data_IF_294377874992
#
_entry.id   IF_294377874992
#
_cell.length_a   1.000
_cell.length_b   1.000
_cell.length_c   1.000
_cell.angle_alpha   90.00
_cell.angle_beta   90.00
_cell.angle_gamma   90.00
#
_symmetry.space_group_name_H-M   'P 1'
#
loop_
_entity.id
_entity.type
_entity.pdbx_description
1 polymer ?
#
# COMPACT_ATOMS: atom_id res chain seq x y z
N UNK A 1 -13.42 2.24 11.25
CA UNK A 1 -13.63 3.07 12.09
C UNK A 1 -14.08 4.22 11.83
N UNK A 2 -15.35 4.90 11.89
CA UNK A 2 -15.77 6.38 11.37
C UNK A 2 -14.92 7.59 11.84
N UNK A 3 -14.77 8.28 10.80
CA UNK A 3 -13.50 9.50 11.18
C UNK A 3 -14.37 10.37 12.38
N UNK A 4 -15.41 10.55 12.91
CA UNK A 4 -15.85 11.41 13.75
C UNK A 4 -15.47 10.37 15.16
N UNK A 5 -15.32 9.01 15.33
CA UNK A 5 -14.62 8.29 16.29
C UNK A 5 -13.35 8.55 16.41
N UNK A 6 -12.48 8.65 15.39
CA UNK A 6 -11.20 9.42 15.35
C UNK A 6 -10.88 10.62 15.33
N UNK A 7 -12.01 11.50 15.31
CA UNK A 7 -11.29 13.12 15.99
C UNK A 7 -11.91 12.65 17.47
N UNK A 8 -12.62 12.02 17.92
CA UNK A 8 -13.38 11.58 19.25
C UNK A 8 -11.55 11.47 20.04
N UNK A 9 -11.39 10.20 19.49
CA UNK A 9 -9.97 9.92 20.13
C UNK A 9 -8.90 10.26 20.34
N UNK A 10 -8.79 11.78 18.96
CA UNK A 10 -7.60 12.56 18.99
C UNK A 10 -8.11 13.66 19.86
N UNK A 11 -8.85 13.93 20.00
CA UNK A 11 -9.54 15.36 20.75
C UNK A 11 -9.26 14.96 22.61
N UNK A 12 -9.92 13.75 22.70
CA UNK A 12 -9.81 12.94 23.99
C UNK A 12 -8.50 13.16 24.94
N UNK A 13 -7.51 12.60 23.60
CA UNK A 13 -6.41 11.63 23.80
C UNK A 13 -5.28 12.34 23.46
N UNK A 14 -4.40 12.58 22.28
CA UNK A 14 -2.86 13.02 22.34
C UNK A 14 -3.00 14.02 22.16
N UNK A 15 -4.06 14.66 21.48
CA UNK A 15 -4.33 16.34 21.10
C UNK A 15 -5.28 17.36 21.60
N UNK A 16 -5.16 16.56 22.99
CA UNK A 16 -6.45 17.53 24.26
C UNK A 16 -5.42 18.83 24.55
N UNK A 17 -4.04 18.93 24.65
CA UNK A 17 -3.41 20.15 24.93
C UNK A 17 -3.32 21.21 23.81
N UNK A 18 -3.96 20.65 22.65
CA UNK A 18 -4.28 21.74 21.60
C UNK A 18 -5.16 22.06 21.40
N UNK A 19 -5.40 23.69 21.11
CA UNK A 19 -6.96 24.21 20.78
C UNK A 19 -8.30 23.22 20.25
N UNK A 20 -7.87 23.11 18.62
CA UNK A 20 -8.79 22.10 18.50
C UNK A 20 -8.65 20.98 18.80
N UNK A 21 -8.09 20.68 20.14
CA UNK A 21 -8.34 19.33 20.60
C UNK A 21 -8.81 19.12 21.96
N UNK A 22 -8.73 20.08 22.20
CA UNK A 22 -8.90 20.67 23.60
C UNK A 22 -10.39 20.58 24.42
N UNK A 23 -10.58 19.65 25.66
CA UNK A 23 -11.74 19.76 26.26
C UNK A 23 -12.37 20.87 26.42
N UNK A 24 -12.36 22.42 26.46
CA UNK A 24 -13.09 23.05 26.43
C UNK A 24 -13.99 23.89 25.08
N UNK A 25 -13.37 23.27 23.96
CA UNK A 25 -13.36 23.56 22.93
C UNK A 25 -14.42 22.82 22.36
N UNK A 26 -14.81 22.90 20.87
CA UNK A 26 -16.18 21.84 19.81
C UNK A 26 -15.47 20.65 19.38
N UNK A 27 -14.30 20.50 20.08
CA UNK A 27 -13.68 19.17 19.31
C UNK A 27 -13.10 19.60 17.69
N UNK A 28 -12.48 19.37 17.08
CA UNK A 28 -12.16 18.91 15.91
C UNK A 28 -13.42 19.42 14.95
N UNK A 29 -13.53 20.72 14.71
CA UNK A 29 -14.34 20.97 13.62
C UNK A 29 -14.32 21.21 12.36
N UNK A 30 -15.19 21.72 11.41
CA UNK A 30 -15.10 21.61 10.23
C UNK A 30 -13.98 22.35 9.59
N UNK A 31 -13.48 23.65 10.47
CA UNK A 31 -12.42 24.42 9.83
C UNK A 31 -11.33 23.94 10.15
N UNK A 32 -10.88 22.74 10.85
CA UNK A 32 -9.71 21.88 11.54
C UNK A 32 -9.56 20.70 10.29
N UNK A 33 -10.64 20.59 9.71
CA UNK A 33 -10.52 19.50 8.68
C UNK A 33 -8.89 19.61 7.97
N UNK A 34 -8.90 21.03 7.13
CA UNK A 34 -7.84 21.08 5.94
C UNK A 34 -7.10 21.01 6.73
N UNK A 35 -6.39 20.87 7.82
CA UNK A 35 -5.58 21.13 8.83
C UNK A 35 -5.08 19.47 9.32
N UNK A 36 -6.10 18.98 9.79
CA UNK A 36 -5.69 17.47 10.39
C UNK A 36 -5.61 16.31 8.91
N UNK A 37 -6.66 16.35 8.11
CA UNK A 37 -6.80 15.39 7.22
C UNK A 37 -5.49 14.90 6.35
N UNK A 38 -4.16 16.01 5.94
CA UNK A 38 -3.37 15.46 5.51
C UNK A 38 -2.25 14.92 6.37
N UNK A 39 -2.75 15.03 8.17
CA UNK A 39 -2.39 14.13 8.43
C UNK A 39 -2.57 12.91 8.76
N UNK A 40 -3.68 12.47 8.47
CA UNK A 40 -4.57 11.34 8.49
C UNK A 40 -3.80 11.01 7.37
N UNK A 41 -3.86 10.89 6.31
CA UNK A 41 -3.71 10.52 4.83
C UNK A 41 -1.95 9.99 5.58
N UNK A 42 -1.54 11.01 5.54
CA UNK A 42 -0.36 10.48 5.51
C UNK A 42 0.33 9.74 6.72
N UNK A 43 -0.43 9.62 7.89
CA UNK A 43 -0.33 8.37 8.98
C UNK A 43 -1.01 7.26 8.05
N UNK A 44 -2.27 6.94 7.57
CA UNK A 44 -2.39 5.86 6.70
C UNK A 44 -1.38 5.38 5.84
N UNK A 45 -1.02 6.22 4.62
CA UNK A 45 -0.20 6.04 4.05
C UNK A 45 1.48 5.14 4.94
N UNK A 46 1.71 5.87 6.30
CA UNK A 46 2.97 5.12 6.46
C UNK A 46 2.56 4.26 6.99
N UNK A 47 1.57 3.65 7.48
CA UNK A 47 1.28 2.28 8.16
C UNK A 47 0.76 0.90 6.80
N UNK A 48 0.47 1.65 5.85
CA UNK A 48 0.43 0.65 4.42
C UNK A 48 2.08 0.42 3.86
N UNK A 49 2.40 1.49 4.44
CA UNK A 49 3.86 1.03 3.54
C UNK A 49 4.36 0.37 4.51
N UNK A 50 4.42 0.34 5.78
CA UNK A 50 4.91 -0.77 6.68
C UNK A 50 4.74 -1.53 6.53
N UNK A 51 3.18 -2.46 6.91
CA UNK A 51 2.22 -3.72 6.92
C UNK A 51 1.61 -3.56 5.88
N UNK A 52 1.48 -5.00 5.24
CA UNK A 52 0.82 -5.52 4.23
C UNK A 52 -0.76 -5.21 4.64
N UNK A 53 -1.40 -4.43 4.58
CA UNK A 53 -3.00 -3.81 5.25
C UNK A 53 -3.59 -4.13 3.89
N UNK A 54 -3.56 -3.77 2.84
CA UNK A 54 -4.62 -3.73 1.47
C UNK A 54 -3.46 -4.22 0.33
N UNK A 55 -3.87 -5.56 0.11
CA UNK A 55 -3.07 -5.99 -1.38
C UNK A 55 -4.83 -6.01 -2.36
N UNK A 56 -4.07 -5.68 -3.63
CA UNK A 56 -5.21 -5.75 -4.70
C UNK A 56 -4.28 -6.10 -5.99
N UNK A 57 -4.93 -6.95 -6.87
CA UNK A 57 -4.54 -7.47 -8.16
C UNK A 57 -5.26 -6.19 -9.24
N UNK A 58 -4.56 -6.49 -10.14
CA UNK A 58 -4.74 -6.25 -11.84
C UNK A 58 -4.63 -6.85 -12.79
N UNK A 59 -5.45 -7.49 -13.61
CA UNK A 59 -5.06 -8.12 -14.91
C UNK A 59 -4.30 -6.83 -16.07
N UNK A 60 -3.18 -6.93 -16.44
CA UNK A 60 -2.56 -6.59 -17.57
C UNK A 60 -2.74 -7.67 -18.69
N UNK A 61 -3.43 -7.10 -19.68
CA UNK A 61 -2.80 -7.74 -21.40
C UNK A 61 -1.81 -7.33 -22.23
N UNK A 62 -1.38 -8.57 -22.53
CA UNK A 62 0.22 -8.13 -23.16
C UNK A 62 0.02 -8.01 -24.87
N UNK A 63 0.50 -7.22 -25.10
CA UNK A 63 0.89 -7.00 -26.52
C UNK A 63 2.61 -6.73 -26.86
N UNK A 64 2.60 -7.83 -28.18
CA UNK A 64 3.45 -7.69 -28.88
C UNK A 64 5.01 -6.71 -29.01
N UNK A 65 4.19 -5.47 -29.01
CA UNK A 65 4.90 -4.42 -29.07
C UNK A 65 5.33 -3.34 -28.20
N UNK A 66 4.72 -3.68 -27.00
CA UNK A 66 4.90 -3.08 -25.17
C UNK A 66 5.45 -4.05 -24.80
N UNK A 67 6.63 -3.56 -24.23
CA UNK A 67 7.55 -4.60 -23.32
C UNK A 67 7.28 -3.42 -22.21
N UNK A 68 7.04 -2.43 -22.11
CA UNK A 68 6.60 -1.59 -20.65
C UNK A 68 5.40 -1.40 -20.18
N UNK A 69 5.17 -2.30 -19.21
CA UNK A 69 3.47 -1.73 -19.01
C UNK A 69 3.24 -0.77 -17.55
N UNK A 70 2.96 0.48 -17.36
CA UNK A 70 2.59 0.95 -16.01
C UNK A 70 1.63 0.95 -15.66
N UNK A 71 1.11 0.55 -14.37
CA UNK A 71 0.08 0.81 -13.87
C UNK A 71 -0.55 2.31 -13.72
N UNK A 72 -1.51 2.84 -14.35
CA UNK A 72 -1.64 3.78 -14.44
C UNK A 72 -3.15 3.93 -15.12
N UNK A 73 -4.17 4.70 -14.57
CA UNK A 73 -5.87 4.72 -14.79
C UNK A 73 -6.09 5.15 -16.04
N UNK A 74 -4.57 6.10 -17.21
CA UNK A 74 -4.83 6.54 -18.33
C UNK A 74 -5.05 5.01 -19.23
N UNK A 75 -4.07 3.95 -18.69
CA UNK A 75 -4.33 2.58 -19.35
C UNK A 75 -5.17 1.58 -18.90
N UNK A 76 -6.36 2.08 -17.98
CA UNK A 76 -7.47 1.56 -17.92
C UNK A 76 -8.49 0.95 -18.44
N UNK A 77 -9.30 -0.05 -18.63
CA UNK A 77 -10.72 0.04 -19.90
C UNK A 77 -11.65 0.38 -19.52
N UNK A 78 -11.94 0.77 -18.17
CA UNK A 78 -12.97 1.54 -17.55
C UNK A 78 -13.07 3.53 -18.14
N UNK A 79 -11.59 3.61 -17.94
CA UNK A 79 -11.27 5.10 -18.32
C UNK A 79 -11.69 5.52 -19.62
N UNK A 80 -12.78 5.89 -19.94
CA UNK A 80 -13.15 6.48 -21.38
C UNK A 80 -12.95 7.84 -21.58
N UNK A 81 -12.02 8.65 -20.65
CA UNK A 81 -11.85 9.88 -20.84
C UNK A 81 -10.33 10.03 -21.67
N UNK A 82 -9.82 8.55 -21.59
CA UNK A 82 -8.18 8.74 -21.44
C UNK A 82 -8.61 8.28 -23.14
N UNK A 83 -7.50 8.72 -23.97
CA UNK A 83 -6.94 9.45 -25.23
C UNK A 83 -6.11 7.89 -25.32
N UNK A 84 -5.55 6.78 -24.62
CA UNK A 84 -4.77 6.11 -25.23
C UNK A 84 -4.69 5.15 -25.94
N UNK A 85 -4.24 4.63 -26.95
CA UNK A 85 -4.47 3.61 -28.19
C UNK A 85 -4.36 2.59 -27.44
N UNK A 86 -3.88 1.69 -26.76
CA UNK A 86 -3.90 0.55 -26.10
C UNK A 86 -4.04 0.75 -24.48
N UNK A 87 -5.53 0.44 -24.14
CA UNK A 87 -5.91 -0.12 -22.61
C UNK A 87 -5.15 -1.46 -22.36
N UNK A 88 -4.07 -1.67 -21.76
CA UNK A 88 -3.89 -3.07 -21.22
C UNK A 88 -4.67 -3.05 -19.84
N UNK A 89 -4.41 -2.31 -18.92
CA UNK A 89 -5.34 -2.91 -17.57
C UNK A 89 -7.07 -2.82 -17.99
N UNK A 90 -6.81 -4.28 -17.34
CA UNK A 90 -8.36 -4.85 -17.53
C UNK A 90 -9.21 -4.57 -16.18
N UNK A 91 -9.37 -3.64 -16.67
CA UNK A 91 -10.33 -3.66 -15.01
C UNK A 91 -12.09 -3.59 -15.23
N UNK A 92 -12.91 -3.05 -14.02
CA UNK A 92 -14.42 -3.51 -14.59
C UNK A 92 -14.96 -2.04 -14.04
N UNK A 93 -16.15 -1.89 -14.00
CA UNK A 93 -17.09 -0.24 -13.80
C UNK A 93 -18.06 -0.70 -12.39
N UNK A 94 -17.11 -1.95 -11.79
CA UNK A 94 -17.55 -2.30 -10.05
C UNK A 94 -16.46 -2.16 -9.55
N UNK A 95 -15.37 -2.63 -10.00
CA UNK A 95 -13.68 -2.71 -9.73
C UNK A 95 -12.83 -1.94 -10.44
N UNK A 96 -12.96 -0.42 -10.65
CA UNK A 96 -12.15 0.36 -11.67
C UNK A 96 -10.90 0.60 -10.87
N UNK A 97 -9.39 0.84 -11.80
CA UNK A 97 -8.56 0.58 -11.50
C UNK A 97 -8.14 2.09 -10.93
N UNK A 98 -7.52 2.26 -9.45
CA UNK A 98 -7.59 4.05 -8.81
C UNK A 98 -5.74 4.37 -8.30
N UNK A 99 -5.04 4.26 -9.03
CA UNK A 99 -3.86 4.58 -8.87
C UNK A 99 -3.50 4.55 -7.52
N UNK A 100 -3.42 3.90 -7.12
CA UNK A 100 -2.98 3.26 -5.48
C UNK A 100 -1.94 2.68 -5.39
N UNK A 101 -1.27 2.33 -6.31
CA UNK A 101 -0.32 1.36 -6.27
C UNK A 101 1.10 1.83 -5.42
N UNK A 102 1.53 1.11 -4.00
CA UNK A 102 2.36 1.48 -3.65
C UNK A 102 3.89 0.97 -3.70
N UNK A 103 3.68 -0.74 -4.49
CA UNK A 103 4.59 -1.46 -4.38
C UNK A 103 4.06 -2.62 -5.37
N UNK A 104 4.60 -3.21 -6.17
CA UNK A 104 4.09 -4.73 -6.93
C UNK A 104 5.13 -5.76 -6.20
N UNK A 105 4.55 -6.53 -5.39
CA UNK A 105 4.45 -7.75 -5.09
C UNK A 105 4.56 -8.72 -5.83
N UNK A 106 3.72 -9.42 -6.58
CA UNK A 106 3.59 -10.53 -7.40
C UNK A 106 3.38 -9.92 -8.82
N UNK A 107 3.77 -11.10 -9.64
CA UNK A 107 3.02 -11.57 -10.96
C UNK A 107 2.84 -12.82 -11.20
N UNK A 108 1.69 -13.20 -11.49
CA UNK A 108 1.65 -14.31 -12.17
C UNK A 108 1.22 -14.22 -14.12
N UNK A 109 1.62 -15.13 -14.20
CA UNK A 109 0.87 -15.69 -15.96
C UNK A 109 -0.27 -16.48 -15.71
N UNK A 110 -0.92 -16.48 -17.32
CA UNK A 110 -2.30 -16.97 -17.37
C UNK A 110 -2.96 -18.38 -17.03
N UNK A 111 -1.81 -19.03 -16.66
CA UNK A 111 -1.88 -20.89 -16.29
C UNK A 111 -1.78 -20.45 -14.69
N UNK A 112 -1.82 -19.33 -13.84
CA UNK A 112 -1.34 -18.74 -12.72
C UNK A 112 -0.67 -19.65 -12.03
N UNK A 113 0.99 -19.39 -12.49
CA UNK A 113 2.36 -19.67 -12.14
C UNK A 113 3.40 -18.14 -12.12
N UNK A 114 3.42 -18.13 -10.55
CA UNK A 114 4.08 -17.02 -10.32
C UNK A 114 5.18 -17.07 -11.01
N UNK A 115 6.01 -15.61 -11.68
CA UNK A 115 6.69 -15.29 -12.21
C UNK A 115 7.93 -14.82 -11.07
N UNK A 116 8.98 -14.91 -11.88
CA UNK A 116 10.25 -14.36 -10.73
C UNK A 116 10.29 -12.41 -10.57
N UNK A 117 10.34 -12.18 -10.09
CA UNK A 117 10.42 -10.30 -9.68
C UNK A 117 12.25 -10.00 -10.03
N UNK A 118 12.44 -9.13 -11.15
CA UNK A 118 13.71 -8.64 -11.23
C UNK A 118 14.97 -9.69 -10.37
N UNK A 119 15.08 -10.94 -11.14
CA UNK A 119 16.12 -11.97 -10.89
C UNK A 119 17.18 -11.71 -12.07
N UNK A 120 17.99 -11.98 -12.13
CA UNK A 120 19.33 -11.28 -12.81
C UNK A 120 19.75 -13.15 -13.14
N UNK A 121 19.64 -14.06 -13.10
CA UNK A 121 19.20 -15.23 -13.73
C UNK A 121 18.41 -16.05 -13.88
N UNK A 122 17.44 -16.14 -14.97
CA UNK A 122 16.49 -16.47 -15.07
C UNK A 122 16.47 -17.70 -15.64
N UNK A 123 17.66 -18.64 -15.91
CA UNK A 123 18.37 -19.82 -16.52
C UNK A 123 17.78 -20.86 -15.34
N UNK A 124 18.00 -21.19 -14.03
CA UNK A 124 18.60 -22.18 -13.54
C UNK A 124 17.61 -22.20 -12.16
N UNK A 125 16.26 -23.57 -12.87
CA UNK A 125 15.60 -24.71 -11.90
C UNK A 125 16.45 -25.75 -11.62
N UNK A 126 17.10 -25.91 -10.84
CA UNK A 126 17.89 -27.04 -10.57
C UNK A 126 16.67 -28.30 -10.34
N UNK A 127 16.75 -29.24 -11.09
CA UNK A 127 15.50 -30.48 -10.83
C UNK A 127 16.14 -31.76 -10.57
N UNK A 128 16.20 -32.61 -9.80
CA UNK A 128 16.70 -33.09 -8.88
C UNK A 128 17.00 -34.44 -9.68
N UNK A 129 16.61 -34.52 -11.39
CA UNK A 129 17.22 -35.27 -12.09
C UNK A 129 17.61 -34.88 -13.25
N UNK A 130 18.51 -34.02 -12.94
CA UNK A 130 19.63 -33.10 -13.81
C UNK A 130 18.97 -32.78 -15.06
N UNK A 131 17.54 -32.88 -15.51
CA UNK A 131 16.98 -32.09 -16.41
C UNK A 131 16.86 -30.52 -16.23
N UNK A 132 17.78 -29.45 -16.96
CA UNK A 132 17.13 -28.22 -16.83
C UNK A 132 16.14 -27.97 -17.19
N UNK A 133 15.22 -27.24 -16.49
CA UNK A 133 14.01 -27.05 -16.78
C UNK A 133 13.71 -25.49 -17.32
N UNK A 134 14.26 -25.08 -18.69
CA UNK A 134 14.37 -23.62 -19.03
C UNK A 134 13.57 -22.99 -19.47
N UNK A 135 12.83 -22.20 -18.52
CA UNK A 135 12.53 -20.82 -18.65
C UNK A 135 11.29 -20.05 -17.31
N UNK A 136 12.22 -19.86 -16.70
CA UNK A 136 11.57 -18.91 -15.53
C UNK A 136 11.49 -17.42 -16.06
N UNK A 137 10.62 -16.97 -16.71
CA UNK A 137 10.37 -15.41 -17.39
C UNK A 137 10.59 -14.74 -15.78
N UNK A 138 12.07 -13.89 -15.99
CA UNK A 138 12.02 -12.83 -14.79
C UNK A 138 10.98 -11.69 -15.20
N UNK A 139 10.10 -11.00 -14.84
CA UNK A 139 9.70 -9.73 -15.28
C UNK A 139 10.44 -8.48 -14.32
N UNK A 140 10.67 -7.51 -14.50
CA UNK A 140 11.11 -6.55 -14.12
C UNK A 140 10.29 -5.01 -13.67
N UNK A 141 10.48 -4.86 -12.74
CA UNK A 141 9.75 -3.88 -11.94
C UNK A 141 10.74 -2.63 -11.72
N UNK A 142 11.44 -1.71 -13.17
CA UNK A 142 12.26 -0.80 -12.90
C UNK A 142 11.49 0.45 -12.04
N UNK A 143 10.45 0.37 -11.67
CA UNK A 143 9.57 1.25 -10.69
C UNK A 143 8.27 0.98 -9.94
N UNK A 144 7.83 1.22 -9.34
CA UNK A 144 6.56 0.48 -8.22
C UNK A 144 5.45 0.73 -8.78
N UNK A 145 5.32 1.01 -9.90
CA UNK A 145 3.69 1.27 -10.54
C UNK A 145 4.58 0.52 -12.09
N UNK A 146 6.09 0.07 -12.64
CA UNK A 146 5.62 -0.27 -13.89
C UNK A 146 6.56 -1.95 -13.67
N UNK A 147 6.09 -2.68 -14.70
CA UNK A 147 6.13 -4.30 -15.15
C UNK A 147 7.09 -4.14 -16.84
N UNK A 148 8.42 -4.37 -16.58
CA UNK A 148 8.67 -4.68 -18.31
C UNK A 148 9.00 -6.07 -18.35
N UNK A 149 8.64 -6.76 -19.20
CA UNK A 149 7.91 -7.70 -19.91
C UNK A 149 9.40 -8.22 -20.80
N UNK A 150 10.40 -8.85 -21.06
CA UNK A 150 11.79 -8.81 -21.95
C UNK A 150 11.35 -10.12 -23.03
N UNK A 151 10.54 -10.32 -23.50
CA UNK A 151 9.75 -11.15 -24.08
C UNK A 151 8.29 -11.03 -24.35
N UNK A 152 7.46 -9.98 -24.67
CA UNK A 152 5.85 -9.91 -24.65
C UNK A 152 5.86 -10.61 -25.62
N UNK A 153 4.41 -11.62 -25.23
CA UNK A 153 3.39 -12.33 -26.21
C UNK A 153 2.12 -12.25 -26.64
N UNK A 154 1.82 -11.59 -27.60
CA UNK A 154 0.65 -11.31 -28.21
C UNK A 154 -0.54 -12.47 -27.49
N UNK A 155 -1.90 -11.37 -26.93
CA UNK A 155 -3.05 -12.32 -26.45
C UNK A 155 -2.64 -13.41 -24.92
N UNK A 156 -1.08 -12.78 -23.79
CA UNK A 156 -0.91 -13.08 -22.67
C UNK A 156 -2.28 -12.27 -21.88
N UNK A 157 -1.93 -12.89 -20.68
CA UNK A 157 -2.08 -11.64 -19.92
C UNK A 157 -1.43 -12.12 -18.39
N UNK A 158 -1.31 -10.92 -17.46
CA UNK A 158 -0.08 -10.86 -16.49
C UNK A 158 -1.69 -10.88 -15.17
N UNK A 159 -1.41 -11.69 -14.46
CA UNK A 159 -2.37 -11.13 -12.82
C UNK A 159 -0.85 -10.86 -11.89
N UNK A 160 -1.47 -8.97 -11.17
CA UNK A 160 -0.21 -8.37 -10.94
C UNK A 160 -0.95 -7.85 -9.33
N UNK A 161 -0.25 -8.57 -8.36
CA UNK A 161 -0.63 -8.20 -6.83
C UNK A 161 -0.11 -7.10 -6.40
N UNK A 162 -0.52 -6.34 -6.12
CA UNK A 162 0.55 -5.16 -5.56
C UNK A 162 -0.28 -4.92 -3.94
N UNK A 163 0.98 -4.00 -3.38
CA UNK A 163 0.42 -3.22 -2.44
C UNK A 163 -0.38 -2.03 -2.72
N UNK A 164 -1.24 -1.99 -2.44
CA UNK A 164 -2.03 -0.92 -2.65
C UNK A 164 -2.53 0.14 -1.21
N UNK A 165 -2.15 1.29 -1.29
CA UNK A 165 -2.72 2.69 -0.43
C UNK A 165 -3.92 2.76 -0.13
N UNK A 166 -4.49 3.35 0.92
CA UNK A 166 -6.01 3.94 1.59
C UNK A 166 -6.39 5.07 0.36
N UNK A 167 -7.36 4.57 0.26
CA UNK A 167 -8.35 6.00 -0.65
C UNK A 167 -7.88 7.00 0.56
N UNK A 168 -8.41 8.20 -0.63
CA UNK A 168 -7.81 9.27 0.61
C UNK A 168 -8.64 10.21 0.82
N UNK A 169 -8.74 11.10 1.74
CA UNK A 169 -10.06 11.46 2.55
C UNK A 169 -10.21 12.96 1.92
N UNK A 170 -11.38 13.63 1.40
CA UNK A 170 -11.89 14.40 0.50
C UNK A 170 -12.69 15.10 1.60
N UNK A 171 -11.87 16.45 1.81
CA UNK A 171 -12.68 17.49 2.49
C UNK A 171 -13.42 18.08 2.29
N UNK A 172 -13.76 18.56 0.87
CA UNK A 172 -14.66 19.23 0.12
C UNK A 172 -16.13 18.13 0.31
N UNK A 173 -17.06 18.70 1.51
CA UNK A 173 -18.33 18.13 1.37
C UNK A 173 -18.33 16.68 2.76
N UNK A 174 -17.21 16.81 3.31
CA UNK A 174 -16.56 15.73 4.05
C UNK A 174 -18.17 15.95 5.58
N UNK A 175 -18.57 14.38 5.10
CA UNK A 175 -19.38 14.50 6.65
C UNK A 175 -18.39 13.20 7.59
N UNK A 176 -17.96 13.99 8.78
CA UNK A 176 -17.03 12.64 9.49
C UNK A 176 -17.80 11.43 10.08
N UNK A 177 -19.19 11.29 9.84
CA UNK A 177 -20.32 10.90 11.07
C UNK A 177 -20.36 8.96 9.47
N UNK A 178 -19.91 9.35 8.20
CA UNK A 178 -20.45 8.50 7.20
C UNK A 178 -18.99 8.20 6.29
N UNK A 179 -17.95 8.71 6.96
CA UNK A 179 -16.22 8.67 6.08
C UNK A 179 -16.06 7.40 7.01
N UNK A 180 -15.59 6.22 6.53
CA UNK A 180 -15.35 5.11 7.42
C UNK A 180 -13.79 5.14 6.27
N UNK A 181 -12.93 4.97 8.28
CA UNK A 181 -11.39 4.68 8.14
C UNK A 181 -11.29 3.23 8.53
N UNK A 182 -10.71 2.42 6.94
CA UNK A 182 -10.58 1.17 7.37
C UNK A 182 -9.00 1.34 7.40
N UNK A 183 -8.67 0.47 8.28
CA UNK A 183 -7.78 0.28 9.10
C UNK A 183 -8.04 -0.99 10.24
N UNK A 184 -6.87 -2.18 10.28
CA UNK A 184 -7.06 -3.05 11.46
C UNK A 184 -6.99 -2.28 12.65
N UNK A 185 -7.89 -3.28 14.08
CA UNK A 185 -7.95 -2.48 15.16
C UNK A 185 -6.48 -2.60 15.75
N UNK A 186 -5.75 -3.65 15.84
CA UNK A 186 -4.12 -3.24 16.28
C UNK A 186 -3.04 -2.46 15.85
N UNK A 187 -3.43 -1.92 14.61
CA UNK A 187 -3.21 -0.55 14.05
C UNK A 187 -3.14 0.89 14.81
N UNK A 188 -4.43 0.45 15.56
CA UNK A 188 -5.28 2.11 16.01
C UNK A 188 -4.41 3.04 16.79
N UNK A 189 -3.51 2.10 17.40
CA UNK A 189 -2.90 2.61 18.55
C UNK A 189 -1.60 3.14 17.39
N UNK A 190 -1.24 2.96 16.84
CA UNK A 190 0.06 3.38 15.68
C UNK A 190 -0.52 4.33 15.06
N UNK A 191 -1.44 4.36 14.51
CA UNK A 191 -2.22 5.18 13.65
C UNK A 191 -2.40 6.64 14.53
N UNK A 192 -3.02 6.64 15.55
CA UNK A 192 -3.03 8.14 16.34
C UNK A 192 -1.57 8.61 16.86
N UNK A 193 -1.04 8.02 17.05
CA UNK A 193 0.59 7.79 17.61
C UNK A 193 1.60 9.40 16.87
N UNK A 194 1.08 8.30 15.45
CA UNK A 194 1.92 9.08 14.14
C UNK A 194 1.62 10.21 13.82
N UNK A 195 -0.04 10.58 13.86
CA UNK A 195 -1.25 11.51 13.40
C UNK A 195 -0.31 12.58 14.79
N UNK A 196 -0.60 12.50 15.93
CA UNK A 196 -0.21 13.58 16.81
C UNK A 196 1.21 13.92 16.66
N UNK A 197 2.57 12.80 16.26
CA UNK A 197 3.42 13.06 16.15
C UNK A 197 3.63 14.19 15.10
N UNK A 198 2.64 14.07 14.17
CA UNK A 198 3.18 14.98 12.65
C UNK A 198 2.25 16.20 13.26
N UNK A 199 1.27 16.20 13.76
CA UNK A 199 0.42 17.63 13.84
C UNK A 199 1.59 18.21 14.96
N UNK A 200 1.79 17.73 16.31
CA UNK A 200 3.12 18.52 17.08
C UNK A 200 3.71 19.29 16.49
N UNK A 201 4.66 17.87 15.65
CA UNK A 201 5.90 18.88 14.82
C UNK A 201 5.65 19.43 13.90
N UNK A 202 4.65 20.15 13.22
CA UNK A 202 3.91 21.18 12.79
C UNK A 202 4.03 22.54 13.53
N UNK A 203 3.97 22.57 14.69
CA UNK A 203 3.94 23.90 15.77
C UNK A 203 5.22 24.11 15.89
N UNK A 204 6.10 23.45 15.67
CA UNK A 204 7.39 23.64 15.85
C UNK A 204 7.46 24.64 17.45
N UNK A 205 8.59 25.00 18.07
CA UNK A 205 9.18 25.25 18.83
C UNK A 205 9.27 24.51 19.97
N UNK A 206 8.41 24.72 21.17
CA UNK A 206 8.22 23.77 22.52
C UNK A 206 7.94 22.44 22.35
N UNK A 207 6.60 22.17 21.29
CA UNK A 207 6.22 21.31 20.70
C UNK A 207 6.34 20.42 20.54
N UNK A 208 7.57 20.84 19.60
CA UNK A 208 8.31 19.48 18.65
C UNK A 208 9.04 18.64 19.65
N UNK A 209 9.42 18.71 20.53
CA UNK A 209 9.71 17.86 21.74
C UNK A 209 8.37 16.86 21.50
N UNK A 210 7.21 17.28 22.50
CA UNK A 210 6.28 16.04 22.01
C UNK A 210 6.06 15.26 20.94
N UNK A 211 6.58 16.20 20.00
CA UNK A 211 6.13 15.50 18.72
C UNK A 211 7.05 14.57 18.48
N UNK A 212 8.19 14.61 19.18
CA UNK A 212 9.16 13.41 19.05
C UNK A 212 9.13 12.23 19.76
N UNK A 213 8.70 12.73 21.01
CA UNK A 213 8.31 12.10 21.55
C UNK A 213 7.01 10.53 21.31
N UNK A 214 5.59 11.64 20.67
CA UNK A 214 4.93 10.64 20.25
C UNK A 214 5.71 9.83 18.66
N UNK A 215 6.36 10.10 17.68
CA UNK A 215 7.48 9.76 16.89
C UNK A 215 7.91 7.97 17.45
N UNK A 216 8.73 8.39 19.01
CA UNK A 216 8.98 7.40 19.25
C UNK A 216 8.17 6.41 19.97
N UNK A 217 6.93 6.60 20.30
CA UNK A 217 5.85 5.89 20.63
C UNK A 217 5.15 4.78 19.49
N UNK A 218 5.00 5.77 18.82
CA UNK A 218 4.43 5.31 17.43
C UNK A 218 5.86 4.13 16.90
N UNK A 219 7.04 4.32 16.66
CA UNK A 219 8.02 2.91 16.29
C UNK A 219 7.89 1.85 17.37
N UNK A 220 7.91 2.34 18.78
CA UNK A 220 7.65 1.39 19.75
C UNK A 220 6.23 0.33 19.45
N UNK A 221 4.79 0.62 19.56
CA UNK A 221 3.87 0.47 19.04
C UNK A 221 4.26 -0.34 17.66
N UNK A 222 4.67 0.03 16.56
CA UNK A 222 4.92 -1.07 15.14
C UNK A 222 5.64 -1.73 15.72
N UNK A 223 6.56 -1.66 16.25
CA UNK A 223 8.07 -2.92 16.76
C UNK A 223 7.08 -4.14 17.57
N UNK A 224 6.17 -3.91 18.55
CA UNK A 224 5.42 -4.55 18.96
C UNK A 224 4.39 -5.21 18.23
N UNK A 225 3.54 -4.33 17.41
CA UNK A 225 2.51 -5.32 16.54
C UNK A 225 3.30 -6.16 15.67
N UNK A 226 4.69 -6.09 15.04
CA UNK A 226 5.95 -6.87 14.89
C UNK A 226 5.83 -8.14 15.54
N UNK A 227 6.71 -7.94 16.36
CA UNK A 227 6.94 -9.02 17.84
C UNK A 227 5.84 -10.13 17.92
N UNK A 228 4.57 -9.26 18.18
CA UNK A 228 3.42 -9.73 18.49
C UNK A 228 2.45 -10.71 17.08
N UNK A 229 3.65 -10.81 15.91
CA UNK A 229 2.97 -11.43 14.45
C UNK A 229 1.15 -10.86 14.39
N UNK A 230 0.96 -9.90 14.56
CA UNK A 230 -0.53 -9.35 14.11
C UNK A 230 -0.76 -9.25 12.90
N UNK A 231 0.37 -9.02 12.16
CA UNK A 231 0.32 -8.55 11.04
C UNK A 231 0.55 -10.14 10.00
N UNK A 232 0.06 -10.38 8.70
CA UNK A 232 -0.11 -11.99 7.89
C UNK A 232 1.57 -11.67 7.35
N UNK A 233 2.27 -12.55 7.82
CA UNK A 233 3.43 -12.17 7.06
C UNK A 233 3.00 -13.27 5.76
N UNK A 234 3.77 -13.57 4.52
CA UNK A 234 4.47 -14.74 3.68
C UNK A 234 5.10 -15.28 4.24
N UNK A 235 5.02 -16.50 4.38
CA UNK A 235 6.01 -17.42 5.59
C UNK A 235 6.43 -17.92 3.91
N UNK A 236 8.17 -17.65 3.71
CA UNK A 236 8.94 -18.00 2.58
C UNK A 236 9.68 -18.99 3.50
N UNK A 237 8.98 -20.28 2.52
CA UNK A 237 9.28 -22.02 3.19
C UNK A 237 10.89 -21.78 2.55
N UNK A 238 11.47 -22.01 3.52
CA UNK A 238 13.05 -22.61 3.02
C UNK A 238 13.08 -24.29 2.63
N UNK A 239 12.89 -23.51 1.11
CA UNK A 239 13.45 -24.46 -0.18
C UNK A 239 14.31 -25.08 -0.27
N UNK A 240 15.48 -24.95 0.64
CA UNK A 240 17.25 -24.85 0.35
C UNK A 240 17.06 -26.46 0.69
N UNK A 241 16.51 -27.08 1.70
CA UNK A 241 16.53 -28.66 1.97
C UNK A 241 16.01 -29.43 1.46
N UNK A 242 14.68 -29.10 0.59
CA UNK A 242 14.22 -29.56 -0.87
C UNK A 242 15.07 -29.46 -2.06
N UNK A 243 16.12 -28.49 -2.14
CA UNK A 243 16.61 -28.27 -3.43
C UNK A 243 17.75 -28.78 -2.99
N UNK A 244 18.39 -29.43 -2.00
CA UNK A 244 20.05 -30.03 -1.85
C UNK A 244 20.92 -29.11 -1.37
N UNK A 245 20.35 -27.87 -0.96
CA UNK A 245 21.50 -26.40 -0.31
C UNK A 245 21.82 -26.78 1.23
N UNK A 246 22.83 -26.86 1.41
CA UNK A 246 23.12 -26.66 2.96
C UNK A 246 22.48 -25.16 3.53
N UNK A 247 22.48 -25.12 4.82
CA UNK A 247 21.82 -24.43 6.06
C UNK A 247 23.15 -23.84 6.05
#
# INVERSE_FOLDING_TARGET
MFLNELFDQLTYGELSQLEYGGVDDEGITQDDHKRIIPHIDLALTELHKRFLIREEEVTIRCYDHIETYVLDTKYAATNINSTEKYKYIHDTIFEPFVDNVLKIEKVFNEDGQELFLNEADPYVIQTERGNVSRRSVSVHTPNYRTIQIPYPMKENALVVEYRANHEKVVVEGLNPNTQEIKIPTYLIEAFLLYIASRVYSSLGGDSAQEGMAYMAKFEASCKKIEELNLVNKEHAVNQKLEAAGWV
#
